data_IF_044104577901
#
_entry.id   IF_044104577901
#
_cell.length_a   1.000
_cell.length_b   1.000
_cell.length_c   1.000
_cell.angle_alpha   90.00
_cell.angle_beta   90.00
_cell.angle_gamma   90.00
#
_symmetry.space_group_name_H-M   'P 1'
#
loop_
_entity.id
_entity.type
_entity.pdbx_description
1 polymer ?
#
# COMPACT_ATOMS: atom_id res chain seq x y z
N UNK A 1 -2.63 1.38 15.15
CA UNK A 1 -1.59 2.48 14.06
C UNK A 1 -0.48 1.75 13.10
N UNK A 2 0.41 1.77 14.13
CA UNK A 2 1.78 1.33 13.17
C UNK A 2 1.60 -0.02 12.28
N UNK A 3 1.10 -1.45 12.64
CA UNK A 3 0.38 -2.51 12.25
C UNK A 3 -0.03 -2.41 10.95
N UNK A 4 -1.28 -1.32 10.53
CA UNK A 4 -2.04 -1.18 10.27
C UNK A 4 -1.26 -0.47 8.75
N UNK A 5 -0.61 0.68 9.04
CA UNK A 5 0.51 1.39 8.00
C UNK A 5 1.20 0.47 7.53
N UNK A 6 1.88 -0.20 8.43
CA UNK A 6 3.10 -1.46 7.30
C UNK A 6 2.54 -2.43 6.69
N UNK A 7 1.28 -2.95 6.97
CA UNK A 7 0.39 -3.49 5.72
C UNK A 7 -0.01 -3.00 4.55
N UNK A 8 -0.62 -1.49 4.75
CA UNK A 8 -0.75 -0.88 3.20
C UNK A 8 0.23 -0.22 2.34
N UNK A 9 1.42 -0.21 3.17
CA UNK A 9 2.83 0.00 2.74
C UNK A 9 3.04 -1.76 1.91
N UNK A 10 3.51 -2.71 2.15
CA UNK A 10 3.02 -3.70 1.52
C UNK A 10 2.49 -4.20 0.48
N UNK A 11 1.07 -3.82 0.62
CA UNK A 11 0.24 -4.43 -0.57
C UNK A 11 0.28 -3.26 -1.63
N UNK A 12 0.70 -1.98 -0.98
CA UNK A 12 0.37 -0.80 -2.25
C UNK A 12 2.02 -1.36 -2.87
N UNK A 13 2.70 -1.83 -2.64
CA UNK A 13 4.11 -2.35 -3.22
C UNK A 13 4.20 -3.30 -4.18
N UNK A 14 3.13 -4.23 -3.99
CA UNK A 14 2.69 -5.29 -4.74
C UNK A 14 1.86 -4.52 -5.52
N UNK A 15 0.93 -3.83 -5.43
CA UNK A 15 0.14 -2.95 -7.03
C UNK A 15 1.15 -2.43 -7.77
N UNK A 16 2.15 -2.01 -7.48
CA UNK A 16 3.16 -1.33 -8.22
C UNK A 16 3.89 -2.20 -8.79
N UNK A 17 4.52 -3.80 -8.63
CA UNK A 17 5.46 -4.90 -8.81
C UNK A 17 4.01 -5.55 -10.20
N UNK A 18 2.68 -5.37 -10.23
CA UNK A 18 2.10 -5.90 -10.79
C UNK A 18 1.21 -7.08 -10.28
N UNK A 19 1.71 -7.21 -9.01
CA UNK A 19 0.87 -8.30 -8.43
C UNK A 19 -0.53 -8.58 -8.24
N UNK A 20 -1.46 -8.66 -8.62
CA UNK A 20 -3.03 -9.17 -8.70
C UNK A 20 -3.52 -9.46 -7.23
N UNK A 21 -2.92 -9.78 -6.03
CA UNK A 21 -3.18 -10.19 -4.65
C UNK A 21 -3.27 -8.75 -4.50
N UNK A 22 -1.87 -8.09 -4.56
CA UNK A 22 -1.57 -6.50 -4.00
C UNK A 22 -3.12 -5.57 -3.71
N UNK A 23 -3.93 -5.61 -4.79
CA UNK A 23 -5.07 -4.67 -4.98
C UNK A 23 -6.03 -5.41 -4.18
N UNK A 24 -6.33 -6.86 -4.09
CA UNK A 24 -7.47 -7.97 -3.62
C UNK A 24 -7.20 -6.98 -1.71
N UNK A 25 -5.87 -7.18 -1.95
CA UNK A 25 -5.80 -7.23 -0.63
C UNK A 25 -6.09 -5.66 0.14
N UNK A 26 -5.51 -4.84 -0.48
CA UNK A 26 -6.15 -3.20 -0.23
C UNK A 26 -7.03 -2.93 -0.41
N UNK A 27 -8.04 -3.50 -1.05
CA UNK A 27 -9.67 -3.38 -0.97
C UNK A 27 -10.04 -4.20 0.42
N UNK A 28 -9.69 -5.39 0.50
CA UNK A 28 -9.96 -6.21 1.69
C UNK A 28 -9.85 -5.32 3.05
N UNK A 29 -8.75 -4.62 3.05
CA UNK A 29 -7.87 -4.29 3.97
C UNK A 29 -9.02 -2.89 4.47
N UNK A 30 -9.44 -1.81 3.35
CA UNK A 30 -10.04 -0.94 3.58
C UNK A 30 -11.60 -1.18 4.09
N UNK A 31 -12.09 -2.49 3.72
CA UNK A 31 -13.63 -2.87 4.01
C UNK A 31 -13.37 -3.38 5.56
N UNK A 32 -12.27 -4.29 5.58
CA UNK A 32 -12.19 -4.72 7.11
C UNK A 32 -12.16 -3.98 8.00
N UNK A 33 -11.47 -2.54 8.01
CA UNK A 33 -11.43 -0.93 8.80
C UNK A 33 -12.47 -0.23 8.65
N UNK A 34 -12.93 -0.57 7.97
CA UNK A 34 -14.59 0.33 7.61
C UNK A 34 -14.15 1.65 7.04
N UNK A 35 -13.02 1.83 6.59
CA UNK A 35 -11.95 2.97 6.41
C UNK A 35 -13.13 3.96 5.60
N UNK A 36 -13.07 5.37 6.46
CA UNK A 36 -13.49 6.89 5.42
C UNK A 36 -12.96 6.83 4.47
N UNK A 37 -13.17 7.70 3.05
CA UNK A 37 -12.16 8.07 1.74
C UNK A 37 -11.16 9.27 1.94
N UNK A 38 -11.11 9.73 3.24
CA UNK A 38 -9.75 10.63 4.02
C UNK A 38 -9.00 9.92 4.31
N UNK A 39 -9.51 8.95 5.07
CA UNK A 39 -8.15 7.91 6.15
C UNK A 39 -7.47 6.62 4.88
N UNK A 40 -8.47 6.38 3.83
CA UNK A 40 -7.89 6.06 2.25
C UNK A 40 -7.07 6.68 1.40
N UNK A 41 -7.09 7.72 1.22
CA UNK A 41 -6.65 8.82 0.79
C UNK A 41 -5.21 9.03 1.28
N UNK A 42 -5.34 9.17 3.08
CA UNK A 42 -4.24 9.37 3.54
C UNK A 42 -3.10 8.15 3.80
N UNK A 43 -4.08 7.02 3.91
CA UNK A 43 -3.02 5.65 3.85
C UNK A 43 -2.43 5.56 2.32
N UNK A 44 -2.48 5.61 1.40
CA UNK A 44 -2.08 5.21 0.12
C UNK A 44 -1.23 6.40 -0.13
N UNK A 45 -1.77 7.47 0.56
CA UNK A 45 -0.19 8.98 0.36
C UNK A 45 1.03 8.23 1.44
N UNK A 46 0.70 7.70 2.25
CA UNK A 46 1.73 7.25 3.39
C UNK A 46 2.64 6.39 2.20
N UNK A 47 1.32 5.61 2.15
CA UNK A 47 2.32 4.28 1.21
C UNK A 47 3.09 4.62 0.13
N UNK A 48 2.52 5.26 -0.45
CA UNK A 48 3.21 6.07 -1.50
C UNK A 48 4.93 6.58 -1.11
N UNK A 49 4.82 7.39 -0.42
CA UNK A 49 5.90 8.00 0.06
C UNK A 49 7.04 7.20 0.64
N UNK A 50 6.46 5.91 1.40
CA UNK A 50 7.41 4.94 1.89
C UNK A 50 7.72 4.10 0.99
N UNK A 51 6.92 3.77 -0.52
CA UNK A 51 7.49 3.53 -1.85
C UNK A 51 9.05 3.89 -2.29
N UNK A 52 7.93 4.96 -3.06
CA UNK A 52 8.91 5.91 -3.70
C UNK A 52 10.19 6.66 -2.92
N UNK A 53 10.06 6.57 -1.65
CA UNK A 53 11.46 7.19 -1.24
C UNK A 53 12.16 6.29 -0.70
N UNK A 54 11.95 4.76 -1.23
CA UNK A 54 13.18 3.87 -0.95
C UNK A 54 14.37 3.96 -1.76
N UNK A 55 15.25 3.64 -1.75
CA UNK A 55 16.26 3.54 -3.09
C UNK A 55 15.94 2.30 -3.89
N UNK A 56 15.89 2.27 -5.04
CA UNK A 56 15.36 1.74 -5.87
C UNK A 56 16.97 0.50 -5.98
N UNK A 57 16.47 -0.50 -5.27
CA UNK A 57 17.59 -1.69 -5.29
C UNK A 57 16.81 -2.46 -7.61
N UNK A 58 17.95 -1.91 -8.32
CA UNK A 58 18.26 -2.42 -9.42
C UNK A 58 17.18 -3.44 -9.82
N UNK A 59 16.19 -2.48 -10.43
CA UNK A 59 15.12 -3.47 -11.22
C UNK A 59 16.16 -3.80 -12.43
N UNK A 60 16.65 -4.80 -12.80
CA UNK A 60 17.32 -5.10 -14.17
C UNK A 60 15.80 -5.18 -14.87
N UNK A 61 15.84 -4.80 -15.89
CA UNK A 61 14.77 -4.88 -16.84
C UNK A 61 15.33 -5.12 -18.01
#
# INVERSE_FOLDING_TARGET
>A
MEKIMKMAINDYERVIKGEETGRAYLLNFIDTHQMTDDEILYVVYMAAESVCGRPQENINI
#
